data_IF_181483974659
#
_entry.id   IF_181483974659
#
_cell.length_a   1.000
_cell.length_b   1.000
_cell.length_c   1.000
_cell.angle_alpha   90.00
_cell.angle_beta   90.00
_cell.angle_gamma   90.00
#
_symmetry.space_group_name_H-M   'P 1'
#
loop_
_entity.id
_entity.type
_entity.pdbx_description
1 polymer ?
#
# COMPACT_ATOMS: atom_id res chain seq x y z
N UNK A 1 -40.45 -13.19 -51.53
CA UNK A 1 -40.11 -13.72 -50.30
C UNK A 1 -38.72 -13.56 -50.27
N UNK A 2 -37.94 -13.35 -51.07
CA UNK A 2 -36.15 -13.34 -51.30
C UNK A 2 -36.03 -12.30 -50.98
N UNK A 3 -36.75 -11.04 -51.07
CA UNK A 3 -35.51 -10.16 -50.53
C UNK A 3 -35.78 -9.68 -48.91
N UNK A 4 -36.51 -10.06 -48.20
CA UNK A 4 -36.64 -10.30 -46.87
C UNK A 4 -35.69 -10.75 -46.36
N UNK A 5 -35.30 -12.27 -46.56
CA UNK A 5 -33.89 -12.54 -45.45
C UNK A 5 -32.55 -12.06 -46.22
N UNK A 6 -32.66 -11.80 -47.49
CA UNK A 6 -31.43 -10.78 -47.51
C UNK A 6 -31.20 -9.70 -46.56
N UNK A 7 -32.26 -8.89 -46.50
CA UNK A 7 -32.31 -7.76 -45.18
C UNK A 7 -32.23 -7.96 -43.63
N UNK A 8 -32.89 -9.31 -43.24
CA UNK A 8 -32.43 -9.86 -41.77
C UNK A 8 -30.80 -10.56 -42.02
N UNK A 9 -30.32 -11.24 -42.96
CA UNK A 9 -29.30 -11.38 -42.66
C UNK A 9 -28.15 -10.26 -42.94
N UNK A 10 -28.48 -9.23 -43.73
CA UNK A 10 -27.30 -7.87 -43.34
C UNK A 10 -27.62 -7.12 -42.00
N UNK A 11 -28.53 -7.18 -41.79
CA UNK A 11 -28.68 -6.57 -40.01
C UNK A 11 -28.26 -7.10 -39.04
N UNK A 12 -28.33 -8.94 -38.97
CA UNK A 12 -27.64 -10.04 -38.16
C UNK A 12 -26.10 -9.47 -38.30
N UNK A 13 -25.49 -9.41 -39.20
CA UNK A 13 -24.26 -9.26 -39.54
C UNK A 13 -23.55 -7.84 -39.04
N UNK A 14 -24.59 -6.62 -39.69
CA UNK A 14 -23.94 -5.23 -39.16
C UNK A 14 -24.54 -5.42 -37.36
N UNK A 15 -25.00 -6.07 -36.29
CA UNK A 15 -25.50 -5.92 -35.04
C UNK A 15 -24.15 -6.92 -34.61
N UNK A 16 -24.24 -7.88 -35.51
CA UNK A 16 -22.77 -9.04 -34.84
C UNK A 16 -21.47 -8.01 -34.54
N UNK A 17 -21.04 -7.55 -35.59
CA UNK A 17 -20.36 -6.89 -35.99
C UNK A 17 -20.12 -5.04 -34.95
N UNK A 18 -21.30 -4.49 -34.83
CA UNK A 18 -21.34 -3.85 -33.90
C UNK A 18 -20.92 -3.97 -32.56
N UNK A 19 -21.60 -5.15 -31.81
CA UNK A 19 -20.90 -5.86 -30.17
C UNK A 19 -19.91 -5.41 -30.87
N UNK A 20 -18.85 -6.52 -31.64
CA UNK A 20 -17.20 -6.84 -31.02
C UNK A 20 -16.31 -5.16 -31.94
N UNK A 21 -17.37 -4.12 -31.85
CA UNK A 21 -16.16 -3.07 -31.78
C UNK A 21 -16.49 -1.84 -30.64
N UNK A 22 -17.41 -2.95 -29.57
CA UNK A 22 -17.29 -2.08 -28.10
C UNK A 22 -16.76 -2.71 -27.21
N UNK A 23 -15.77 -3.11 -27.44
CA UNK A 23 -15.09 -4.36 -26.25
C UNK A 23 -13.86 -3.64 -26.21
N UNK A 24 -13.62 -2.34 -25.86
CA UNK A 24 -12.48 -1.31 -25.42
C UNK A 24 -11.97 -2.12 -24.48
N UNK A 25 -11.16 -2.66 -24.54
CA UNK A 25 -9.99 -3.26 -23.77
C UNK A 25 -9.77 -1.78 -22.78
N UNK A 26 -10.02 -1.11 -21.61
CA UNK A 26 -9.69 -0.23 -20.38
C UNK A 26 -8.32 -0.68 -19.89
N UNK A 27 -7.19 -0.59 -21.01
CA UNK A 27 -5.90 -0.71 -20.82
C UNK A 27 -5.87 0.21 -19.60
N UNK A 28 -5.44 -0.50 -18.33
CA UNK A 28 -4.65 0.14 -16.95
C UNK A 28 -3.91 0.88 -17.42
N UNK A 29 -3.99 2.14 -17.83
CA UNK A 29 -2.68 3.18 -17.79
C UNK A 29 -2.33 3.00 -16.63
N UNK A 30 -0.99 2.37 -16.27
CA UNK A 30 -0.01 2.23 -15.90
C UNK A 30 0.94 3.96 -15.52
N UNK A 31 0.47 4.09 -14.45
CA UNK A 31 0.77 6.09 -14.41
C UNK A 31 2.67 5.85 -14.59
N UNK A 32 2.82 7.09 -15.87
CA UNK A 32 4.26 6.77 -15.89
C UNK A 32 5.05 7.66 -15.45
N UNK A 33 4.37 7.54 -13.73
CA UNK A 33 5.44 8.42 -12.65
C UNK A 33 5.34 7.83 -11.37
N UNK A 34 6.58 7.61 -10.93
CA UNK A 34 6.19 6.82 -9.10
C UNK A 34 4.97 7.89 -8.50
N UNK A 35 4.34 7.20 -7.66
CA UNK A 35 3.75 7.58 -6.80
C UNK A 35 3.56 7.04 -5.21
N UNK A 36 3.65 8.32 -4.34
CA UNK A 36 4.02 7.82 -3.18
C UNK A 36 2.78 8.40 -2.33
N UNK A 37 1.73 7.76 -1.19
CA UNK A 37 1.06 8.45 -0.16
C UNK A 37 1.75 7.48 1.07
N UNK A 38 1.71 9.13 1.76
CA UNK A 38 1.65 8.76 3.55
C UNK A 38 0.98 9.95 4.47
N UNK A 39 0.70 9.54 5.60
CA UNK A 39 -0.06 10.54 6.18
C UNK A 39 0.48 12.12 6.54
N UNK A 40 1.77 12.30 6.38
CA UNK A 40 2.45 13.44 6.23
C UNK A 40 3.25 14.04 5.15
N UNK A 41 3.05 15.20 4.66
CA UNK A 41 3.90 15.94 3.32
C UNK A 41 5.04 15.91 3.26
N UNK A 42 5.81 16.10 4.37
CA UNK A 42 7.20 16.13 4.51
C UNK A 42 7.59 14.48 4.41
N UNK A 43 7.11 13.77 4.78
CA UNK A 43 7.64 12.26 4.82
C UNK A 43 7.44 11.53 2.95
N UNK A 44 6.03 12.08 2.62
CA UNK A 44 6.09 11.97 1.37
C UNK A 44 7.09 12.84 0.36
N UNK A 45 7.47 13.95 0.47
CA UNK A 45 8.42 14.53 0.32
C UNK A 45 9.70 13.99 0.40
N UNK A 46 10.28 14.05 1.58
CA UNK A 46 11.51 12.64 1.36
C UNK A 46 11.32 11.38 0.55
N UNK A 47 10.57 10.43 0.15
CA UNK A 47 10.36 9.56 -0.39
C UNK A 47 10.50 9.97 -2.09
N UNK A 48 9.91 10.94 -2.61
CA UNK A 48 10.01 12.08 -4.08
C UNK A 48 11.59 12.05 -4.02
N UNK A 49 12.10 12.31 -3.06
CA UNK A 49 13.84 13.19 -2.87
C UNK A 49 14.73 11.81 -3.58
N UNK A 50 14.52 10.64 -2.33
CA UNK A 50 14.80 9.17 -2.92
C UNK A 50 14.83 9.08 -4.65
N UNK A 51 13.23 8.90 -5.11
CA UNK A 51 13.09 8.31 -6.44
C UNK A 51 13.65 9.53 -7.16
N UNK A 52 13.77 10.96 -7.28
CA UNK A 52 14.48 12.00 -8.05
C UNK A 52 16.45 11.36 -8.25
N UNK A 53 16.69 11.36 -7.11
CA UNK A 53 17.83 10.50 -6.93
C UNK A 53 18.68 9.44 -7.43
N UNK A 54 17.72 8.37 -8.06
CA UNK A 54 17.18 7.42 -8.59
C UNK A 54 17.57 6.11 -8.35
N UNK A 55 17.04 6.01 -6.32
CA UNK A 55 16.17 5.20 -5.45
C UNK A 55 15.59 4.38 -6.22
N UNK A 56 14.78 3.28 -5.73
CA UNK A 56 14.01 2.45 -6.15
C UNK A 56 12.52 2.88 -5.17
N UNK A 57 11.53 1.95 -5.32
CA UNK A 57 10.29 1.90 -4.15
C UNK A 57 10.84 1.64 -2.30
N UNK A 58 11.83 0.35 -2.79
CA UNK A 58 12.14 -0.24 -1.31
C UNK A 58 13.03 1.02 -0.88
N UNK A 59 13.63 1.46 -1.56
CA UNK A 59 14.67 2.99 -0.97
C UNK A 59 13.95 4.37 -0.33
N UNK A 60 12.90 4.63 -0.90
CA UNK A 60 11.67 5.62 -0.86
C UNK A 60 10.82 4.82 0.37
N UNK A 61 10.51 3.72 0.85
CA UNK A 61 9.77 3.72 1.90
C UNK A 61 10.62 3.78 2.76
N UNK A 62 12.04 3.42 3.26
CA UNK A 62 12.75 3.31 4.51
C UNK A 62 13.10 4.77 3.97
N UNK A 63 12.93 5.91 3.13
CA UNK A 63 13.19 7.21 3.66
C UNK A 63 12.04 7.93 4.58
N UNK A 64 10.67 7.43 3.87
CA UNK A 64 9.32 7.90 4.42
C UNK A 64 9.00 7.71 5.67
N UNK A 65 9.77 6.37 6.32
CA UNK A 65 9.10 5.57 7.32
C UNK A 65 10.60 6.56 8.30
N UNK A 66 11.41 6.70 7.85
CA UNK A 66 12.50 7.14 9.12
C UNK A 66 11.99 8.97 9.39
N UNK A 67 11.09 9.81 8.09
CA UNK A 67 10.90 10.80 8.13
C UNK A 67 9.69 10.79 9.03
N UNK A 68 8.93 9.69 8.77
CA UNK A 68 7.62 10.04 9.79
C UNK A 68 8.01 9.62 11.15
N UNK A 69 9.31 8.75 11.49
CA UNK A 69 9.79 8.81 12.79
C UNK A 69 10.03 10.67 14.03
N UNK A 70 9.95 11.10 12.81
CA UNK A 70 10.09 12.97 13.39
C UNK A 70 8.57 13.71 13.20
N UNK A 71 8.22 13.49 12.18
CA UNK A 71 7.47 14.62 11.89
C UNK A 71 5.80 13.40 12.63
N UNK A 72 5.59 12.57 12.55
CA UNK A 72 4.69 12.03 13.50
C UNK A 72 5.25 10.55 14.79
N UNK A 73 6.13 11.55 15.58
CA UNK A 73 6.72 10.41 16.58
C UNK A 73 5.58 9.56 16.98
N UNK A 74 4.06 10.04 17.71
CA UNK A 74 3.27 9.03 18.55
C UNK A 74 3.04 8.21 17.80
N UNK A 75 3.07 8.23 16.28
CA UNK A 75 2.19 7.22 15.28
C UNK A 75 3.45 6.37 15.34
N UNK A 76 4.96 6.81 15.00
CA UNK A 76 5.45 6.03 13.76
C UNK A 76 7.00 6.24 15.02
N UNK A 77 7.92 5.53 14.80
CA UNK A 77 9.09 5.72 15.79
C UNK A 77 10.28 4.23 15.07
N UNK A 78 11.28 4.61 15.07
CA UNK A 78 12.63 3.48 15.24
C UNK A 78 12.28 2.52 16.28
N UNK A 79 11.33 2.38 17.19
CA UNK A 79 11.19 1.49 18.46
C UNK A 79 9.49 0.88 18.14
N UNK A 80 9.29 1.22 17.09
CA UNK A 80 8.06 0.62 16.57
C UNK A 80 8.29 -0.89 15.70
N UNK A 81 6.70 -0.99 15.64
CA UNK A 81 6.66 -2.30 14.21
C UNK A 81 6.00 -1.95 13.17
N UNK A 82 6.35 -2.86 12.68
CA UNK A 82 5.63 -3.06 11.17
C UNK A 82 5.23 -3.94 9.95
N UNK A 83 4.62 -3.61 9.63
CA UNK A 83 3.74 -4.44 8.40
C UNK A 83 4.55 -4.13 7.04
N UNK A 84 5.38 -5.13 6.30
CA UNK A 84 5.87 -5.23 5.25
C UNK A 84 5.26 -6.10 3.99
N UNK A 85 4.23 -5.21 2.56
CA UNK A 85 4.14 -6.09 1.76
C UNK A 85 4.87 -5.54 0.66
N UNK A 86 5.98 -5.96 0.19
CA UNK A 86 6.91 -6.22 -1.28
C UNK A 86 6.42 -6.98 -2.67
N UNK A 87 6.41 -5.78 -3.44
CA UNK A 87 6.25 -6.43 -4.69
C UNK A 87 7.58 -6.03 -5.51
N UNK A 88 8.25 -7.19 -6.12
CA UNK A 88 9.53 -7.13 -6.98
C UNK A 88 8.52 -7.19 -8.73
N UNK A 89 8.55 -6.23 -9.43
CA UNK A 89 8.28 -6.69 -10.30
C UNK A 89 9.04 -7.51 -11.59
N UNK A 90 10.12 -7.66 -11.27
CA UNK A 90 11.72 -8.39 -12.39
C UNK A 90 10.92 -9.89 -12.31
N UNK A 91 10.71 -10.11 -10.96
CA UNK A 91 10.52 -11.75 -11.03
C UNK A 91 9.25 -11.66 -10.02
N UNK A 92 8.36 -11.03 -10.40
CA UNK A 92 7.03 -11.01 -9.34
C UNK A 92 6.91 -11.60 -8.16
N UNK A 93 7.93 -11.65 -7.89
CA UNK A 93 8.19 -12.18 -6.20
C UNK A 93 7.16 -11.33 -5.35
N UNK A 94 6.66 -11.61 -3.99
CA UNK A 94 5.85 -10.91 -3.02
C UNK A 94 6.39 -11.37 -2.25
N UNK A 95 6.46 -10.37 -1.03
CA UNK A 95 6.87 -10.87 0.54
C UNK A 95 6.69 -10.04 1.38
N UNK A 96 5.88 -10.78 2.54
CA UNK A 96 5.42 -9.72 4.04
C UNK A 96 6.34 -10.26 4.93
N UNK A 97 6.75 -9.16 5.19
CA UNK A 97 7.49 -9.11 6.61
C UNK A 97 6.66 -8.43 7.33
N UNK A 98 6.67 -9.31 8.70
CA UNK A 98 5.71 -9.18 9.90
C UNK A 98 7.33 -8.63 10.81
N UNK A 99 7.70 -7.17 11.28
CA UNK A 99 7.66 -6.33 11.94
C UNK A 99 7.19 -5.93 12.95
N UNK A 100 6.88 -6.66 13.79
CA UNK A 100 5.73 -6.30 14.85
C UNK A 100 6.65 -6.42 16.22
N UNK A 101 6.87 -5.32 16.95
CA UNK A 101 7.80 -5.51 18.21
C UNK A 101 7.45 -6.98 19.24
N UNK A 102 8.42 -6.85 19.93
CA UNK A 102 8.03 -7.81 21.15
C UNK A 102 8.38 -6.91 22.28
N UNK A 103 7.46 -7.65 23.44
CA UNK A 103 7.48 -7.33 24.60
C UNK A 103 9.32 -7.21 25.31
N UNK A 104 9.83 -6.35 25.70
CA UNK A 104 11.11 -6.55 26.59
C UNK A 104 11.51 -8.23 27.28
N UNK A 105 12.42 -8.82 27.52
CA UNK A 105 12.35 -9.88 28.17
C UNK A 105 11.99 -9.94 29.58
N UNK A 106 12.35 -8.81 30.29
CA UNK A 106 12.03 -8.06 31.41
C UNK A 106 10.74 -8.19 31.80
N UNK A 107 9.63 -7.78 30.88
CA UNK A 107 8.25 -7.15 31.13
C UNK A 107 7.48 -8.64 31.57
N UNK A 108 6.65 -8.28 32.74
CA UNK A 108 5.81 -9.22 33.20
C UNK A 108 4.69 -8.68 32.74
N UNK A 109 3.47 -9.75 33.40
CA UNK A 109 2.40 -9.16 33.32
C UNK A 109 1.96 -8.68 34.74
N UNK A 110 2.71 -8.24 35.53
CA UNK A 110 2.65 -7.27 37.00
C UNK A 110 3.72 -6.21 37.07
N UNK A 111 3.80 -5.97 36.05
CA UNK A 111 5.05 -4.78 36.00
C UNK A 111 4.07 -3.52 36.12
N UNK A 112 2.83 -3.19 35.72
CA UNK A 112 2.26 -2.02 35.85
C UNK A 112 0.71 -2.81 37.17
N UNK A 113 1.35 -3.43 38.07
CA UNK A 113 0.09 -3.59 39.04
C UNK A 113 0.59 -2.94 40.32
N UNK A 114 -0.11 -3.04 41.67
CA UNK A 114 0.58 -2.64 43.05
C UNK A 114 -0.04 -3.81 43.64
N UNK A 115 0.68 -3.97 44.67
CA UNK A 115 0.75 -5.09 45.76
C UNK A 115 -0.23 -6.10 45.69
N UNK A 116 -1.40 -5.43 45.49
CA UNK A 116 -2.70 -6.02 45.30
C UNK A 116 -3.56 -6.65 44.47
N UNK A 117 -2.91 -6.49 43.38
CA UNK A 117 -3.31 -6.36 41.73
C UNK A 117 -3.22 -5.70 40.97
N UNK A 118 -3.71 -4.23 41.54
CA UNK A 118 -4.44 -3.02 40.65
C UNK A 118 -3.89 -2.19 39.75
N UNK A 119 -4.42 -2.29 39.07
CA UNK A 119 -2.99 -1.05 37.33
C UNK A 119 -3.40 -0.35 38.47
N UNK A 120 -1.67 0.38 38.35
CA UNK A 120 -1.28 1.82 38.56
C UNK A 120 -1.90 2.21 37.78
N UNK A 121 -2.69 3.57 38.10
CA UNK A 121 -2.73 4.82 36.78
C UNK A 121 -1.89 5.28 36.22
N UNK A 122 -1.79 5.65 35.04
CA UNK A 122 -0.74 6.19 34.17
C UNK A 122 0.89 5.24 34.07
N UNK A 123 0.80 3.97 35.07
CA UNK A 123 2.31 3.53 34.94
C UNK A 123 3.37 3.35 33.76
N UNK A 124 2.17 3.73 32.73
CA UNK A 124 3.00 3.73 31.10
C UNK A 124 3.64 4.54 30.95
N UNK A 125 3.60 5.79 31.49
CA UNK A 125 3.47 7.46 30.85
C UNK A 125 5.13 7.96 31.52
N UNK A 126 5.77 7.27 32.33
CA UNK A 126 6.71 7.59 33.68
C UNK A 126 8.14 6.69 32.75
#
# INVERSE_FOLDING_TARGET
MVCIDKIRGCLTVAIVTFVFITTNSVNAIQPAQPAIASPHPLATQAGYLILEQGGNAFDAAVAVSAALSVVEPYSSGLGGGAFFLLHREQDKHQTFIDAREKAPSAATSEMYQDSNGMVIPKATLV
#
